data_IF_028876653555
#
_entry.id   IF_028876653555
#
_cell.length_a   1.000
_cell.length_b   1.000
_cell.length_c   1.000
_cell.angle_alpha   90.00
_cell.angle_beta   90.00
_cell.angle_gamma   90.00
#
_symmetry.space_group_name_H-M   'P 1'
#
loop_
_entity.id
_entity.type
_entity.pdbx_description
1 polymer ?
#
# COMPACT_ATOMS: atom_id res chain seq x y z
N UNK A 1 -33.54 -35.65 -4.57
CA UNK A 1 -33.26 -35.51 -6.15
C UNK A 1 -31.75 -35.10 -6.14
N UNK A 2 -30.62 -36.07 -7.02
CA UNK A 2 -29.55 -35.26 -7.08
C UNK A 2 -29.75 -34.70 -8.74
N UNK A 3 -29.50 -32.96 -9.12
CA UNK A 3 -30.09 -33.09 -10.35
C UNK A 3 -28.12 -32.98 -10.64
N UNK A 4 -27.52 -33.78 -11.60
CA UNK A 4 -27.12 -34.18 -12.49
C UNK A 4 -26.20 -32.87 -12.92
N UNK A 5 -26.00 -31.66 -13.04
CA UNK A 5 -25.21 -30.88 -13.85
C UNK A 5 -24.54 -31.58 -14.74
N UNK A 6 -25.31 -31.86 -16.09
CA UNK A 6 -24.33 -31.70 -17.41
C UNK A 6 -23.80 -30.51 -17.65
N UNK A 7 -22.52 -30.58 -17.56
CA UNK A 7 -21.75 -29.22 -17.79
C UNK A 7 -21.80 -29.15 -19.76
N UNK A 8 -22.07 -28.26 -20.71
CA UNK A 8 -22.16 -28.41 -21.89
C UNK A 8 -20.94 -27.59 -22.48
N UNK A 9 -20.64 -28.58 -23.15
CA UNK A 9 -18.79 -28.14 -23.38
C UNK A 9 -18.14 -27.02 -23.93
N UNK A 10 -19.56 -26.01 -24.13
CA UNK A 10 -19.26 -24.71 -24.12
C UNK A 10 -18.76 -24.05 -23.17
N UNK A 11 -18.89 -23.90 -21.79
CA UNK A 11 -18.49 -23.74 -20.76
C UNK A 11 -16.90 -24.10 -20.40
N UNK A 12 -16.40 -25.27 -20.28
CA UNK A 12 -15.73 -25.48 -20.35
C UNK A 12 -14.59 -25.39 -21.92
N UNK A 13 -14.86 -25.05 -22.61
CA UNK A 13 -14.14 -24.25 -23.91
C UNK A 13 -13.96 -22.53 -23.34
N UNK A 14 -15.27 -22.40 -23.04
CA UNK A 14 -14.86 -21.06 -22.46
C UNK A 14 -13.81 -20.57 -21.46
N UNK A 15 -13.77 -21.68 -20.44
CA UNK A 15 -13.01 -21.55 -19.26
C UNK A 15 -11.30 -21.59 -20.40
N UNK A 16 -11.25 -22.56 -21.12
CA UNK A 16 -10.03 -23.13 -21.40
C UNK A 16 -9.67 -22.02 -22.40
N UNK A 17 -10.01 -21.52 -22.99
CA UNK A 17 -9.82 -20.14 -23.79
C UNK A 17 -9.53 -19.61 -23.16
N UNK A 18 -9.81 -18.64 -22.00
CA UNK A 18 -9.54 -17.87 -21.29
C UNK A 18 -8.38 -17.61 -20.44
N UNK A 19 -7.72 -19.51 -19.83
CA UNK A 19 -7.07 -19.72 -19.14
C UNK A 19 -5.51 -19.72 -20.42
N UNK A 20 -5.97 -19.71 -21.54
CA UNK A 20 -4.89 -20.05 -22.67
C UNK A 20 -4.38 -18.78 -23.38
N UNK A 21 -5.54 -17.90 -23.57
CA UNK A 21 -4.89 -16.49 -23.52
C UNK A 21 -4.66 -15.60 -22.24
N UNK A 22 -4.94 -16.23 -21.39
CA UNK A 22 -3.99 -15.81 -20.31
C UNK A 22 -2.77 -16.38 -20.04
N UNK A 23 -2.43 -17.68 -20.49
CA UNK A 23 -0.99 -17.79 -20.73
C UNK A 23 -0.27 -17.44 -21.54
N UNK A 24 -0.67 -17.38 -22.96
CA UNK A 24 -0.18 -17.26 -24.04
C UNK A 24 0.24 -15.31 -23.65
N UNK A 25 -0.34 -14.80 -22.76
CA UNK A 25 -0.16 -13.13 -22.52
C UNK A 25 1.08 -13.15 -21.62
N UNK A 26 1.33 -13.97 -20.78
CA UNK A 26 2.04 -14.17 -19.95
C UNK A 26 3.46 -15.13 -20.01
N UNK A 27 3.15 -15.57 -20.99
CA UNK A 27 4.26 -15.99 -22.33
C UNK A 27 5.02 -15.00 -23.38
N UNK A 28 4.33 -14.00 -23.36
CA UNK A 28 5.06 -13.05 -24.16
C UNK A 28 5.57 -11.51 -22.71
N UNK A 29 5.44 -11.89 -21.76
CA UNK A 29 5.87 -10.65 -20.53
C UNK A 29 7.52 -11.13 -21.36
N UNK A 30 8.40 -9.97 -21.40
CA UNK A 30 9.83 -10.37 -22.07
C UNK A 30 10.48 -10.71 -20.68
N UNK A 31 11.28 -11.94 -20.40
CA UNK A 31 12.26 -12.36 -19.54
C UNK A 31 12.98 -11.12 -18.84
N UNK A 32 13.00 -10.19 -19.80
CA UNK A 32 14.43 -9.15 -19.25
C UNK A 32 13.49 -8.20 -18.00
N UNK A 33 12.59 -8.28 -17.19
CA UNK A 33 12.42 -8.23 -15.82
C UNK A 33 13.19 -8.97 -14.81
N UNK A 34 14.07 -9.19 -14.36
CA UNK A 34 15.27 -9.27 -13.60
C UNK A 34 15.25 -7.98 -13.05
N UNK A 35 14.59 -8.13 -11.37
CA UNK A 35 15.03 -7.10 -11.05
C UNK A 35 16.43 -7.10 -10.23
N UNK A 36 17.66 -6.70 -11.05
CA UNK A 36 18.87 -6.50 -10.78
C UNK A 36 19.01 -5.28 -9.67
N UNK A 37 18.99 -6.13 -8.23
CA UNK A 37 19.51 -5.00 -7.64
C UNK A 37 21.41 -4.94 -7.74
N UNK A 38 21.90 -4.73 -8.25
CA UNK A 38 23.73 -4.98 -8.49
C UNK A 38 23.79 -4.43 -6.63
N UNK A 39 24.48 -5.31 -5.56
CA UNK A 39 24.84 -4.86 -3.98
C UNK A 39 25.63 -3.85 -4.46
N UNK A 40 26.41 -3.70 -5.43
CA UNK A 40 27.45 -2.19 -6.11
C UNK A 40 26.93 -0.80 -6.65
N UNK A 41 25.64 -1.08 -6.50
CA UNK A 41 25.77 0.76 -7.18
C UNK A 41 24.25 0.60 -6.13
N UNK A 42 24.86 1.71 -5.71
CA UNK A 42 23.92 2.74 -4.55
C UNK A 42 22.81 3.06 -5.44
N UNK A 43 21.48 3.07 -4.44
CA UNK A 43 20.26 3.60 -5.38
C UNK A 43 20.16 5.10 -5.55
N UNK A 44 20.11 5.03 -7.03
CA UNK A 44 20.01 6.44 -8.44
C UNK A 44 19.05 7.48 -7.31
N UNK A 45 18.19 7.19 -5.67
CA UNK A 45 17.52 7.72 -4.69
C UNK A 45 18.49 8.33 -3.87
N UNK A 46 17.99 9.66 -3.48
CA UNK A 46 18.99 10.11 -2.53
C UNK A 46 17.80 11.20 -1.78
N UNK A 47 17.52 10.55 -0.93
CA UNK A 47 16.06 11.03 -0.16
C UNK A 47 16.54 11.77 0.86
N UNK A 48 16.66 12.89 1.36
CA UNK A 48 16.46 13.89 2.14
C UNK A 48 16.46 12.82 3.92
N UNK A 49 17.68 12.68 4.93
CA UNK A 49 17.33 12.38 5.91
C UNK A 49 16.20 12.88 6.91
N UNK A 50 15.80 12.63 7.22
CA UNK A 50 14.75 13.20 8.86
C UNK A 50 15.60 13.83 9.66
N UNK A 51 15.38 15.34 10.19
CA UNK A 51 15.92 15.90 10.57
C UNK A 51 15.88 15.61 12.35
N UNK A 52 16.64 15.80 13.35
CA UNK A 52 16.56 15.26 14.73
C UNK A 52 14.78 15.83 14.88
N UNK A 53 14.65 16.88 14.91
CA UNK A 53 13.14 17.01 15.14
C UNK A 53 11.86 16.78 14.48
N UNK A 54 12.13 16.17 13.52
CA UNK A 54 11.24 15.36 12.64
C UNK A 54 11.26 13.84 13.26
N UNK A 55 12.87 13.22 13.43
CA UNK A 55 12.17 12.27 13.91
C UNK A 55 11.37 12.36 15.74
N UNK A 56 11.78 12.84 16.38
CA UNK A 56 11.22 13.43 18.01
C UNK A 56 9.56 13.90 17.52
N UNK A 57 9.15 14.80 16.41
CA UNK A 57 7.87 14.50 16.10
C UNK A 57 7.33 13.53 15.62
N UNK A 58 7.61 12.67 15.01
CA UNK A 58 7.71 11.07 14.80
C UNK A 58 6.97 10.62 16.03
N UNK A 59 7.71 9.87 16.70
CA UNK A 59 7.89 9.61 18.03
C UNK A 59 6.81 9.93 18.81
N UNK A 60 6.56 11.19 19.07
CA UNK A 60 5.87 12.09 20.33
C UNK A 60 4.42 12.01 19.65
N UNK A 61 4.61 12.18 18.21
CA UNK A 61 2.84 12.52 17.24
C UNK A 61 2.46 11.17 16.48
N UNK A 62 2.70 10.36 16.19
CA UNK A 62 2.99 9.22 15.07
C UNK A 62 2.68 10.00 13.71
N UNK A 63 3.00 11.03 13.50
CA UNK A 63 3.23 11.72 12.03
C UNK A 63 3.92 12.84 11.99
N UNK A 64 4.77 12.61 10.47
CA UNK A 64 5.57 14.15 10.41
C UNK A 64 5.43 14.14 9.04
N UNK A 65 5.82 15.46 8.92
CA UNK A 65 5.77 15.81 7.56
C UNK A 65 7.34 16.75 6.70
N UNK A 66 7.86 15.81 5.75
CA UNK A 66 8.83 15.34 5.01
C UNK A 66 9.15 16.41 3.84
N UNK A 67 9.33 17.87 3.92
CA UNK A 67 9.33 18.56 2.61
C UNK A 67 10.71 18.20 2.07
N UNK A 68 10.32 17.94 0.54
CA UNK A 68 11.21 18.05 -0.44
C UNK A 68 12.25 16.25 -0.10
N UNK A 69 11.33 14.73 0.15
CA UNK A 69 11.83 14.19 0.69
C UNK A 69 12.84 13.82 -0.23
N UNK A 70 12.19 13.77 -1.34
CA UNK A 70 13.04 13.69 -2.99
C UNK A 70 13.13 14.99 -3.28
N UNK A 71 13.98 15.10 -4.27
CA UNK A 71 13.86 16.07 -5.43
C UNK A 71 12.76 15.73 -6.14
N UNK A 72 12.42 16.80 -7.18
CA UNK A 72 11.97 16.82 -7.93
C UNK A 72 11.90 15.88 -9.34
N UNK A 73 12.79 15.94 -9.67
CA UNK A 73 13.36 15.33 -10.61
C UNK A 73 13.82 13.58 -9.83
N UNK A 74 13.37 13.53 -8.60
CA UNK A 74 13.74 11.95 -8.61
C UNK A 74 11.77 11.48 -7.97
N UNK A 75 10.93 12.70 -7.79
CA UNK A 75 9.74 12.06 -7.75
C UNK A 75 9.45 11.84 -9.26
N UNK A 76 9.65 12.62 -10.04
CA UNK A 76 9.10 12.66 -11.78
C UNK A 76 9.61 11.01 -12.38
N UNK A 77 10.84 10.63 -11.69
CA UNK A 77 11.33 9.59 -12.16
C UNK A 77 10.76 8.40 -11.61
N UNK A 78 10.12 8.31 -10.18
CA UNK A 78 9.18 7.46 -9.73
C UNK A 78 8.07 7.01 -10.25
N UNK A 79 7.30 8.55 -10.30
CA UNK A 79 6.56 8.44 -11.33
C UNK A 79 6.44 8.11 -12.46
N UNK A 80 7.04 8.07 -13.31
CA UNK A 80 7.56 7.40 -14.86
C UNK A 80 7.35 5.81 -14.53
N UNK A 81 8.35 5.74 -13.55
CA UNK A 81 8.74 4.44 -13.10
C UNK A 81 7.24 3.43 -12.41
N UNK A 82 6.83 4.26 -11.56
CA UNK A 82 5.57 3.38 -11.35
C UNK A 82 4.05 3.99 -12.36
N UNK A 83 3.91 4.88 -13.02
CA UNK A 83 3.19 4.65 -14.55
C UNK A 83 3.86 3.10 -15.60
N UNK A 84 4.50 3.12 -15.29
CA UNK A 84 5.54 2.02 -16.19
C UNK A 84 5.21 0.75 -15.80
N UNK A 85 5.14 0.73 -14.50
CA UNK A 85 5.19 -0.39 -13.72
C UNK A 85 3.52 -1.12 -13.22
N UNK A 86 2.69 0.06 -13.35
CA UNK A 86 1.08 -0.39 -13.42
C UNK A 86 0.48 -0.81 -15.03
N UNK A 87 1.11 0.02 -15.90
CA UNK A 87 0.59 -0.87 -17.41
C UNK A 87 0.80 -1.83 -17.47
N UNK A 88 2.41 -2.95 -16.66
CA UNK A 88 2.38 -4.10 -16.96
C UNK A 88 1.66 -4.84 -15.54
N UNK A 89 1.29 -4.47 -14.79
CA UNK A 89 1.00 -5.10 -13.68
C UNK A 89 -0.55 -5.52 -13.63
N UNK A 90 -1.44 -4.53 -14.25
CA UNK A 90 -2.34 -4.56 -14.71
C UNK A 90 -3.42 -4.20 -15.95
N UNK A 91 -3.85 -5.36 -16.59
CA UNK A 91 -5.14 -5.29 -17.71
C UNK A 91 -5.70 -6.18 -17.14
N UNK A 92 -6.13 -6.89 -16.18
CA UNK A 92 -7.39 -7.74 -15.63
C UNK A 92 -8.06 -7.24 -14.91
N UNK A 93 -8.38 -6.41 -13.88
CA UNK A 93 -9.46 -5.08 -13.28
C UNK A 93 -10.46 -4.95 -14.55
N UNK A 94 -10.02 -4.07 -15.26
CA UNK A 94 -10.13 -3.74 -16.63
C UNK A 94 -11.51 -4.91 -17.46
N UNK A 95 -11.39 -6.15 -17.68
CA UNK A 95 -11.66 -7.05 -17.63
C UNK A 95 -12.78 -7.27 -16.93
N UNK A 96 -12.82 -6.91 -15.62
CA UNK A 96 -13.89 -7.23 -14.93
C UNK A 96 -15.03 -6.31 -14.08
N UNK A 97 -14.21 -4.87 -15.17
CA UNK A 97 -15.53 -3.91 -14.85
C UNK A 97 -15.46 -3.06 -13.38
N UNK A 98 -14.26 -3.21 -12.68
CA UNK A 98 -13.97 -2.98 -11.02
C UNK A 98 -13.46 -1.10 -11.39
N UNK A 99 -13.98 -1.13 -11.86
CA UNK A 99 -13.29 0.70 -11.98
C UNK A 99 -13.02 1.23 -10.67
N UNK A 100 -13.47 0.89 -9.33
CA UNK A 100 -12.85 1.61 -8.15
C UNK A 100 -11.15 1.37 -7.67
N UNK A 101 -10.87 0.02 -9.06
CA UNK A 101 -9.17 -0.14 -8.71
C UNK A 101 -8.16 0.34 -9.76
N UNK A 102 -8.80 0.86 -10.82
CA UNK A 102 -8.06 1.14 -12.42
C UNK A 102 -6.75 1.88 -12.16
N UNK A 103 -7.06 2.81 -10.75
CA UNK A 103 -6.15 3.76 -10.40
C UNK A 103 -5.00 3.57 -9.13
N UNK A 104 -4.79 2.20 -8.76
CA UNK A 104 -4.35 1.46 -7.75
C UNK A 104 -3.32 0.41 -8.27
N UNK A 105 -2.61 0.35 -7.96
CA UNK A 105 -1.09 -0.62 -8.75
C UNK A 105 -0.61 -0.99 -6.85
N UNK A 106 -0.44 -2.15 -6.62
CA UNK A 106 0.53 -2.73 -5.11
C UNK A 106 1.70 -3.18 -5.98
N UNK A 107 2.54 -3.70 -4.96
CA UNK A 107 3.84 -4.47 -5.17
C UNK A 107 4.77 -3.91 -6.52
N UNK A 108 4.75 -2.57 -6.55
CA UNK A 108 5.20 -2.16 -7.69
C UNK A 108 6.66 -2.10 -8.01
N UNK A 109 7.73 -2.17 -6.65
CA UNK A 109 9.13 -2.39 -6.50
C UNK A 109 9.23 -4.02 -6.94
N UNK A 110 8.19 -4.90 -7.48
CA UNK A 110 8.49 -6.46 -7.68
C UNK A 110 8.53 -6.12 -9.17
N UNK A 111 7.91 -5.11 -10.22
CA UNK A 111 8.00 -4.68 -11.48
C UNK A 111 9.15 -4.03 -12.02
N UNK A 112 9.26 -2.70 -11.52
CA UNK A 112 10.46 -1.67 -11.75
C UNK A 112 11.63 -1.87 -10.69
N UNK A 113 12.57 -1.78 -11.40
CA UNK A 113 13.92 -2.06 -10.80
C UNK A 113 14.21 -0.46 -9.77
N UNK A 114 13.89 0.79 -10.54
CA UNK A 114 13.52 2.48 -9.93
C UNK A 114 12.92 2.00 -8.76
N UNK A 115 11.80 1.27 -8.65
CA UNK A 115 11.05 0.88 -7.44
C UNK A 115 11.52 0.45 -6.35
N UNK A 116 12.07 -0.48 -7.03
CA UNK A 116 12.50 -1.74 -5.75
C UNK A 116 14.12 -1.25 -5.30
N UNK A 117 14.75 -0.11 -6.08
CA UNK A 117 15.75 0.07 -5.58
C UNK A 117 15.26 1.33 -4.69
N UNK A 118 14.43 2.64 -4.50
CA UNK A 118 14.10 3.22 -3.83
C UNK A 118 13.03 2.53 -2.68
N UNK A 119 12.98 1.62 -2.50
CA UNK A 119 12.19 0.98 -1.71
C UNK A 119 12.81 -0.03 -0.98
N UNK A 120 13.97 -0.61 -1.57
CA UNK A 120 14.59 -1.49 -0.55
C UNK A 120 16.21 -0.73 -0.32
N UNK A 121 16.56 0.22 -1.02
CA UNK A 121 17.96 0.39 -0.25
C UNK A 121 17.65 2.07 -0.01
N UNK A 122 17.28 2.93 -0.22
CA UNK A 122 17.24 4.43 -0.48
C UNK A 122 16.03 5.07 0.78
N UNK A 123 14.92 4.44 0.69
CA UNK A 123 13.80 4.74 1.90
C UNK A 123 13.87 4.19 2.88
N UNK A 124 14.48 3.01 3.43
CA UNK A 124 15.00 2.14 4.75
C UNK A 124 16.01 3.54 5.13
N UNK A 125 17.00 3.98 4.96
CA UNK A 125 17.73 5.28 5.41
C UNK A 125 16.53 6.14 5.76
N UNK A 126 15.52 6.35 5.91
CA UNK A 126 14.79 7.44 6.24
C UNK A 126 13.82 6.64 6.57
N UNK A 127 13.25 5.39 6.94
CA UNK A 127 12.36 4.91 7.95
C UNK A 127 13.05 4.13 9.14
N UNK A 128 14.31 3.71 9.07
CA UNK A 128 14.91 3.52 9.79
C UNK A 128 14.96 4.39 11.67
N UNK A 129 15.05 6.03 11.32
CA UNK A 129 15.46 6.69 12.65
C UNK A 129 14.08 6.46 13.15
N UNK A 130 12.82 6.43 12.82
CA UNK A 130 11.36 6.05 13.09
C UNK A 130 11.12 4.69 13.72
N UNK A 131 12.12 3.56 14.06
CA UNK A 131 11.47 2.06 14.09
C UNK A 131 12.68 1.80 15.47
N UNK A 132 13.21 3.05 16.02
CA UNK A 132 14.70 2.73 16.42
C UNK A 132 13.78 2.24 17.73
N UNK A 133 12.47 2.09 18.54
CA UNK A 133 12.03 1.43 19.56
C UNK A 133 11.79 -0.05 19.11
N UNK A 134 11.96 -0.72 17.86
CA UNK A 134 11.48 -1.81 17.40
C UNK A 134 12.92 -2.50 17.03
N UNK A 135 13.70 -2.49 18.22
CA UNK A 135 15.26 -3.48 18.48
C UNK A 135 14.92 -5.07 18.63
N UNK A 136 15.87 -5.38 17.25
CA UNK A 136 15.68 -7.31 17.24
C UNK A 136 16.40 -7.37 19.01
N UNK A 137 15.55 -8.15 19.85
CA UNK A 137 15.92 -8.81 20.95
C UNK A 137 17.28 -9.68 20.82
N UNK A 138 17.94 -10.24 20.10
CA UNK A 138 18.88 -10.61 19.70
C UNK A 138 19.94 -10.19 19.48
N UNK A 139 19.44 -9.26 18.89
CA UNK A 139 20.90 -8.62 18.01
C UNK A 139 21.30 -7.24 18.86
N UNK A 140 19.97 -6.41 18.95
CA UNK A 140 19.84 -5.14 19.66
C UNK A 140 19.95 -3.93 18.58
N UNK A 141 19.77 -4.90 16.97
CA UNK A 141 20.08 -3.71 15.78
C UNK A 141 18.08 -3.75 15.56
N UNK A 142 18.09 -1.97 15.29
CA UNK A 142 16.55 -2.26 14.47
C UNK A 142 17.30 -2.65 13.19
N UNK A 143 15.97 -3.81 12.89
CA UNK A 143 15.71 -4.35 11.93
C UNK A 143 14.34 -4.66 11.04
N UNK A 144 14.38 -4.35 9.83
CA UNK A 144 12.51 -4.22 9.42
C UNK A 144 12.52 -4.93 8.17
N UNK A 145 11.36 -5.01 7.21
CA UNK A 145 11.13 -5.57 6.26
C UNK A 145 10.21 -4.35 5.35
N UNK A 146 10.02 -4.88 4.31
CA UNK A 146 9.07 -4.41 3.09
C UNK A 146 7.70 -4.82 3.47
N UNK A 147 6.62 -4.34 3.72
CA UNK A 147 5.81 -5.14 3.80
C UNK A 147 5.30 -4.86 2.62
N UNK A 148 4.55 -3.51 1.52
CA UNK A 148 3.88 -3.44 1.20
C UNK A 148 4.38 -2.01 0.15
N UNK A 149 4.04 -1.84 -1.33
CA UNK A 149 3.94 -0.58 -1.92
C UNK A 149 2.78 -0.61 -2.60
N UNK A 150 2.47 0.81 -3.04
CA UNK A 150 1.26 1.31 -3.74
C UNK A 150 1.32 2.49 -4.70
N UNK A 151 0.96 2.70 -5.85
CA UNK A 151 0.92 3.90 -6.61
C UNK A 151 -0.55 3.65 -6.67
N UNK A 152 -1.12 4.96 -6.14
CA UNK A 152 -2.45 5.68 -5.79
C UNK A 152 -2.86 6.80 -6.58
N UNK A 153 -3.48 6.91 -8.07
CA UNK A 153 -3.72 8.32 -8.86
C UNK A 153 -5.35 8.75 -8.05
N UNK A 154 -5.80 9.83 -8.04
CA UNK A 154 -6.84 10.54 -7.94
C UNK A 154 -7.12 11.47 -9.22
N UNK A 155 -8.01 10.85 -9.99
CA UNK A 155 -8.86 11.72 -11.11
C UNK A 155 -9.89 12.46 -10.59
N UNK A 156 -10.40 13.01 -11.34
CA UNK A 156 -11.43 13.98 -11.27
C UNK A 156 -12.67 13.39 -10.82
N UNK A 157 -13.23 14.51 -9.66
CA UNK A 157 -14.61 13.85 -8.96
C UNK A 157 -14.02 12.36 -8.48
N UNK A 158 -12.89 11.81 -7.67
CA UNK A 158 -12.47 10.93 -6.83
C UNK A 158 -13.53 11.17 -5.07
N UNK A 159 -13.77 10.17 -4.62
CA UNK A 159 -14.48 10.01 -3.51
C UNK A 159 -13.62 10.71 -2.09
N UNK A 160 -12.34 10.33 -2.43
CA UNK A 160 -11.45 10.19 -1.26
C UNK A 160 -11.69 8.74 -0.71
N UNK A 161 -11.32 8.29 0.77
CA UNK A 161 -11.47 7.15 1.49
C UNK A 161 -11.53 8.20 2.82
N UNK A 162 -12.76 7.76 3.48
CA UNK A 162 -13.00 8.41 5.01
C UNK A 162 -11.96 8.02 6.03
N UNK A 163 -11.73 8.32 6.99
CA UNK A 163 -11.21 8.17 8.33
C UNK A 163 -11.26 6.94 8.82
N UNK A 164 -10.05 6.02 8.57
CA UNK A 164 -9.21 5.15 9.15
C UNK A 164 -7.75 5.28 9.59
N UNK A 165 -7.77 3.77 10.14
CA UNK A 165 -6.57 3.56 10.28
C UNK A 165 -5.77 2.36 9.19
N UNK A 166 -4.51 1.85 9.02
CA UNK A 166 -4.12 0.85 7.80
C UNK A 166 -4.90 -0.39 8.67
N UNK A 167 -6.06 -0.73 7.90
CA UNK A 167 -6.15 -2.42 8.31
C UNK A 167 -5.66 -3.52 7.98
N UNK A 168 -6.15 -4.59 8.07
CA UNK A 168 -5.53 -6.43 7.51
C UNK A 168 -5.10 -5.96 5.62
N UNK A 169 -6.07 -5.24 5.28
CA UNK A 169 -5.80 -4.85 3.67
C UNK A 169 -4.24 -4.42 2.95
N UNK A 170 -4.28 -2.98 4.02
CA UNK A 170 -3.05 -2.74 3.69
C UNK A 170 -1.34 -2.96 4.65
N UNK A 171 -1.78 -3.60 5.83
CA UNK A 171 -0.75 -3.88 6.85
C UNK A 171 -1.65 -5.04 6.88
N UNK A 172 -0.96 -6.39 6.19
CA UNK A 172 -1.65 -8.03 5.84
C UNK A 172 -0.81 -8.73 7.16
N UNK A 173 -0.22 -7.95 8.30
CA UNK A 173 0.09 -8.10 10.00
C UNK A 173 -1.04 -8.15 10.94
N UNK A 174 -0.34 -9.14 12.15
CA UNK A 174 -0.98 -8.78 13.46
C UNK A 174 -0.95 -7.69 13.67
N UNK A 175 -1.69 -7.28 14.61
CA UNK A 175 -1.63 -5.68 15.00
C UNK A 175 -0.83 -5.48 16.71
N UNK A 176 -0.25 -6.72 16.66
CA UNK A 176 1.00 -6.52 17.90
C UNK A 176 1.76 -5.76 17.76
N UNK A 177 2.40 -5.50 16.33
CA UNK A 177 3.46 -4.48 16.47
C UNK A 177 2.96 -3.06 14.95
N UNK A 178 3.62 -1.94 15.07
CA UNK A 178 3.37 -1.21 14.86
C UNK A 178 4.67 -1.11 13.74
N UNK A 179 4.68 0.17 12.54
CA UNK A 179 5.73 0.63 11.88
C UNK A 179 5.38 1.53 10.66
N UNK A 180 6.25 2.10 10.28
CA UNK A 180 5.72 3.63 9.18
C UNK A 180 5.22 3.46 7.70
N UNK A 181 4.09 3.92 7.73
CA UNK A 181 4.09 3.75 5.97
C UNK A 181 4.16 5.63 5.67
N UNK A 182 5.16 5.70 4.51
CA UNK A 182 6.16 6.60 3.81
C UNK A 182 5.14 7.10 2.71
N UNK A 183 4.72 8.54 2.45
CA UNK A 183 3.06 8.85 1.57
C UNK A 183 4.12 9.67 0.75
N UNK A 184 4.33 9.76 -0.43
CA UNK A 184 5.12 10.53 -1.34
C UNK A 184 4.10 11.28 -2.63
N UNK A 185 3.83 12.73 -2.91
CA UNK A 185 3.48 13.46 -3.44
C UNK A 185 4.22 13.52 -4.40
N UNK A 186 3.83 12.80 -5.52
CA UNK A 186 4.53 12.50 -7.07
C UNK A 186 3.73 13.80 -8.57
N UNK A 187 2.49 14.28 -8.00
CA UNK A 187 2.24 15.49 -8.48
C UNK A 187 2.27 16.39 -7.40
N UNK A 188 1.96 17.74 -7.97
CA UNK A 188 1.40 19.06 -6.34
C UNK A 188 0.05 18.38 -6.08
N UNK A 189 -0.32 18.93 -4.69
CA UNK A 189 -1.16 18.58 -4.30
C UNK A 189 -1.72 19.95 -3.96
N UNK A 190 -2.87 20.83 -4.13
CA UNK A 190 -3.00 21.99 -3.19
C UNK A 190 -4.55 21.03 -2.03
N UNK A 191 -4.49 21.71 -1.02
CA UNK A 191 -5.31 21.21 0.04
C UNK A 191 -6.50 22.15 -0.55
N UNK A 192 -7.20 23.19 -1.36
CA UNK A 192 -7.97 23.38 -1.68
C UNK A 192 -8.30 22.74 -2.94
N UNK A 193 -7.40 21.80 -3.74
CA UNK A 193 -7.81 21.39 -4.50
C UNK A 193 -8.42 19.40 -4.54
N UNK A 194 -8.15 19.17 -3.31
CA UNK A 194 -8.01 17.97 -2.78
C UNK A 194 -6.93 16.58 -3.39
N UNK A 195 -7.33 16.02 -2.79
CA UNK A 195 -6.76 14.70 -3.97
C UNK A 195 -5.38 13.99 -2.78
N UNK A 196 -4.96 14.78 -1.76
CA UNK A 196 -4.31 14.58 -1.00
C UNK A 196 -4.43 13.62 0.44
N UNK A 197 -4.03 13.87 1.03
CA UNK A 197 -4.10 13.17 2.55
C UNK A 197 -4.53 14.40 4.06
N UNK A 198 -5.66 13.61 4.99
CA UNK A 198 -6.14 14.16 5.69
C UNK A 198 -5.64 13.18 7.16
N UNK A 199 -4.61 13.66 8.06
CA UNK A 199 -4.13 12.80 8.87
C UNK A 199 -4.20 13.60 10.41
N UNK A 200 -4.62 12.47 11.55
CA UNK A 200 -4.26 13.52 12.99
C UNK A 200 -3.08 12.72 13.72
N UNK A 201 -2.02 14.05 14.08
CA UNK A 201 -1.38 13.91 15.15
C UNK A 201 -2.21 13.49 16.42
N UNK A 202 -1.02 12.83 17.52
CA UNK A 202 -1.74 11.80 18.44
C UNK A 202 -1.71 13.18 19.79
N UNK A 203 -1.32 14.28 19.91
CA UNK A 203 -1.75 15.13 20.97
C UNK A 203 -3.03 15.98 20.64
N UNK A 204 -2.87 16.71 19.05
CA UNK A 204 -4.41 17.09 19.15
C UNK A 204 -5.41 16.18 19.14
N UNK A 205 -5.33 15.15 18.87
CA UNK A 205 -6.63 14.29 19.14
C UNK A 205 -6.65 14.20 20.14
N UNK A 206 -5.90 13.96 21.10
CA UNK A 206 -6.30 13.76 22.67
C UNK A 206 -6.45 14.72 23.07
N UNK A 207 -6.61 16.06 23.27
CA UNK A 207 -6.70 16.95 23.37
C UNK A 207 -8.53 17.64 23.10
N UNK A 208 -8.40 17.01 22.10
CA UNK A 208 -10.05 17.49 21.26
C UNK A 208 -10.43 16.23 22.04
N UNK A 209 -10.31 15.10 22.25
CA UNK A 209 -11.17 14.03 22.66
C UNK A 209 -11.79 14.77 24.53
N UNK A 210 -10.50 14.90 24.97
CA UNK A 210 -10.45 15.11 26.25
C UNK A 210 -11.27 16.39 26.75
N UNK A 211 -12.17 17.66 25.56
CA UNK A 211 -12.86 18.35 25.75
C UNK A 211 -14.35 17.54 25.85
N UNK A 212 -14.69 16.37 25.15
CA UNK A 212 -15.97 15.65 25.64
C UNK A 212 -15.59 14.59 26.92
N UNK A 213 -17.17 14.62 27.55
CA UNK A 213 -17.03 13.48 28.42
C UNK A 213 -17.24 12.42 28.18
N UNK A 214 -17.94 12.05 26.33
CA UNK A 214 -18.71 10.80 26.19
C UNK A 214 -17.80 10.25 24.91
N UNK A 215 -16.84 10.63 24.81
CA UNK A 215 -16.02 10.18 22.96
C UNK A 215 -14.17 10.02 23.77
N UNK A 216 -14.17 8.54 23.89
CA UNK A 216 -12.59 8.48 23.80
C UNK A 216 -12.22 7.92 22.55
N UNK A 217 -10.28 7.87 22.42
CA UNK A 217 -9.64 7.29 21.20
C UNK A 217 -10.38 5.94 20.96
N UNK A 218 -10.47 4.95 22.22
CA UNK A 218 -10.84 3.56 21.58
C UNK A 218 -12.02 3.30 21.04
N UNK A 219 -12.79 4.48 21.36
CA UNK A 219 -14.41 4.33 21.34
C UNK A 219 -14.44 4.91 19.56
N UNK A 220 -13.60 5.28 19.47
CA UNK A 220 -13.16 5.86 17.73
C UNK A 220 -12.68 4.90 16.94
N UNK A 221 -11.34 4.00 17.76
CA UNK A 221 -10.98 2.94 16.81
C UNK A 221 -12.23 1.92 17.05
N UNK A 222 -12.87 1.14 17.83
CA UNK A 222 -14.05 -0.41 17.92
C UNK A 222 -14.88 0.21 17.07
N UNK A 223 -15.24 1.55 16.47
CA UNK A 223 -16.02 2.05 15.31
C UNK A 223 -15.93 1.69 13.87
N UNK A 224 -14.54 2.26 14.08
CA UNK A 224 -13.71 1.89 12.71
C UNK A 224 -13.41 0.15 12.35
N UNK A 225 -13.23 -0.37 13.31
CA UNK A 225 -12.47 -1.96 13.28
C UNK A 225 -14.35 -3.01 12.47
N UNK A 226 -15.18 -2.27 12.64
CA UNK A 226 -15.70 -2.54 12.40
C UNK A 226 -16.28 -2.22 10.54
N UNK A 227 -16.13 -0.75 10.05
CA UNK A 227 -16.35 -0.27 8.96
C UNK A 227 -15.29 0.11 8.63
N UNK A 228 -14.05 0.21 7.79
CA UNK A 228 -13.31 1.10 7.00
C UNK A 228 -14.01 1.96 6.53
N UNK A 229 -13.26 3.10 6.62
CA UNK A 229 -13.33 4.62 5.49
C UNK A 229 -15.31 4.92 6.08
N UNK A 230 -15.78 4.43 7.17
CA UNK A 230 -17.03 4.68 7.43
C UNK A 230 -17.41 5.44 8.83
N UNK A 231 -16.09 5.95 9.27
CA UNK A 231 -16.56 6.64 10.73
C UNK A 231 -17.52 7.78 10.55
N UNK A 232 -17.95 8.78 9.52
CA UNK A 232 -18.94 9.75 9.56
C UNK A 232 -20.45 8.80 9.90
N UNK A 233 -20.73 7.78 9.25
CA UNK A 233 -21.78 7.19 9.70
C UNK A 233 -21.66 6.19 11.08
N UNK A 234 -20.53 5.32 11.35
CA UNK A 234 -20.49 4.95 12.31
C UNK A 234 -20.17 5.44 13.60
N UNK A 235 -19.60 6.93 14.09
CA UNK A 235 -20.01 7.61 15.09
C UNK A 235 -19.39 9.25 14.05
N UNK A 236 -20.68 9.83 14.08
CA UNK A 236 -20.84 11.43 13.84
C UNK A 236 -19.54 12.39 15.12
N UNK A 237 -19.87 11.71 15.80
CA UNK A 237 -19.14 12.89 17.13
C UNK A 237 -17.33 12.33 16.79
N UNK A 238 -17.08 11.17 16.78
CA UNK A 238 -15.39 11.15 16.39
C UNK A 238 -15.08 11.54 14.85
N UNK A 239 -16.17 11.88 13.89
CA UNK A 239 -16.16 12.14 12.61
C UNK A 239 -15.53 13.74 12.63
N UNK A 240 -16.48 14.67 13.77
CA UNK A 240 -16.59 15.60 13.27
C UNK A 240 -15.38 16.06 14.26
N UNK A 241 -14.78 15.62 15.63
CA UNK A 241 -13.79 16.09 16.49
C UNK A 241 -12.40 15.62 15.14
N UNK A 242 -12.17 14.44 14.40
CA UNK A 242 -11.02 14.00 13.39
C UNK A 242 -11.29 15.41 12.30
N UNK A 243 -12.33 16.00 11.80
CA UNK A 243 -12.17 16.72 10.99
C UNK A 243 -11.57 18.26 11.54
N UNK A 244 -12.46 18.56 12.71
CA UNK A 244 -11.72 19.65 13.25
C UNK A 244 -10.18 19.83 13.84
N UNK A 245 -9.77 18.74 14.11
CA UNK A 245 -7.78 18.14 14.30
C UNK A 245 -7.14 18.13 13.30
N UNK A 246 -7.95 17.89 11.72
CA UNK A 246 -6.96 17.52 11.11
C UNK A 246 -5.67 18.19 10.78
N UNK A 247 -5.09 17.53 10.36
CA UNK A 247 -3.56 18.33 9.47
C UNK A 247 -3.72 18.10 7.68
N UNK A 248 -3.50 18.97 7.05
CA UNK A 248 -3.56 18.78 5.22
C UNK A 248 -2.38 19.69 5.02
N UNK A 249 -1.71 19.34 4.25
CA UNK A 249 -0.71 19.77 3.68
C UNK A 249 -0.71 20.08 2.12
N UNK A 250 -0.47 21.69 1.81
CA UNK A 250 0.05 21.63 0.44
C UNK A 250 1.32 21.16 -0.14
N UNK A 251 1.52 20.11 -1.17
CA UNK A 251 3.02 19.43 -1.38
C UNK A 251 2.87 19.71 -2.40
N UNK A 252 4.87 19.97 -3.25
CA UNK A 252 5.24 19.41 -3.90
C UNK A 252 5.30 18.19 -4.47
N UNK A 253 5.40 17.83 -5.50
CA UNK A 253 6.16 16.83 -6.17
C UNK A 253 7.62 16.32 -5.40
N UNK A 254 7.64 15.03 -4.70
CA UNK A 254 8.80 14.75 -3.43
C UNK A 254 8.72 15.39 -2.13
N UNK A 255 7.90 15.75 -2.02
CA UNK A 255 7.07 16.15 -0.27
C UNK A 255 6.56 14.68 -0.03
N UNK A 256 6.66 14.60 1.24
CA UNK A 256 5.80 13.24 2.26
C UNK A 256 5.88 13.71 3.31
N UNK A 257 4.14 12.35 3.82
CA UNK A 257 4.15 12.13 4.96
C UNK A 257 4.13 11.01 5.57
N UNK A 258 5.00 11.23 6.62
CA UNK A 258 5.33 9.75 7.15
C UNK A 258 4.51 9.39 8.70
N UNK A 259 3.71 8.25 8.59
CA UNK A 259 3.03 7.98 9.74
C UNK A 259 2.77 6.47 10.26
N UNK A 260 2.82 6.51 11.44
CA UNK A 260 2.54 5.17 12.08
C UNK A 260 1.46 4.46 11.62
N UNK A 261 1.14 2.96 11.46
CA UNK A 261 0.33 2.54 11.03
C UNK A 261 -1.18 2.48 11.87
N UNK A 262 -1.25 2.98 13.26
CA UNK A 262 -1.93 3.64 14.08
C UNK A 262 -3.04 4.87 14.03
N UNK A 263 -2.34 5.24 13.13
CA UNK A 263 -2.65 6.80 12.78
C UNK A 263 -3.41 7.15 11.84
N UNK A 264 -5.19 7.64 12.22
CA UNK A 264 -5.99 8.28 11.86
C UNK A 264 -5.66 9.14 10.29
N UNK A 265 -6.25 8.41 9.31
CA UNK A 265 -6.07 9.57 8.27
C UNK A 265 -7.63 9.24 7.09
N UNK A 266 -7.45 10.12 6.23
CA UNK A 266 -8.13 10.00 5.19
C UNK A 266 -7.68 10.51 3.76
N UNK A 267 -8.48 9.84 2.98
CA UNK A 267 -8.40 10.51 1.27
C UNK A 267 -9.11 11.64 1.55
N UNK A 268 -8.46 12.62 1.10
CA UNK A 268 -9.25 14.22 0.61
C UNK A 268 -9.93 14.21 -0.86
N UNK A 269 -10.97 13.97 -0.98
CA UNK A 269 -12.19 14.11 -2.34
C UNK A 269 -11.06 14.84 -3.07
N UNK A 270 -11.19 14.80 -4.35
CA UNK A 270 -10.49 15.40 -5.65
C UNK A 270 -11.56 16.70 -5.68
N UNK A 271 -11.81 18.11 -5.64
CA UNK A 271 -12.39 18.94 -5.82
C UNK A 271 -12.23 19.69 -7.22
N UNK A 272 -12.32 19.22 -8.16
CA UNK A 272 -12.04 20.52 -9.31
C UNK A 272 -13.17 21.23 -9.23
N UNK A 273 -12.68 22.30 -9.19
CA UNK A 273 -13.81 23.43 -9.19
C UNK A 273 -13.46 24.42 -10.59
N UNK A 274 -12.61 23.87 -11.64
CA UNK A 274 -12.73 24.05 -13.03
C UNK A 274 -13.23 23.34 -13.56
N UNK A 275 -14.30 23.30 -13.85
CA UNK A 275 -15.16 22.04 -15.05
C UNK A 275 -14.39 21.70 -16.33
N UNK A 276 -13.06 22.70 -16.87
CA UNK A 276 -12.20 22.25 -17.88
C UNK A 276 -10.95 21.58 -17.65
N UNK A 277 -10.64 21.54 -16.64
CA UNK A 277 -9.82 20.48 -16.47
C UNK A 277 -9.38 19.47 -16.79
N UNK A 278 -9.34 18.27 -17.84
CA UNK A 278 -9.80 17.66 -18.44
C UNK A 278 -8.25 16.73 -17.50
N UNK A 279 -7.11 17.22 -17.13
CA UNK A 279 -6.39 16.54 -17.53
C UNK A 279 -5.94 16.56 -15.44
N UNK A 280 -6.64 16.77 -14.49
CA UNK A 280 -7.02 16.38 -13.00
C UNK A 280 -6.74 15.42 -12.42
N UNK A 281 -5.03 14.91 -12.24
CA UNK A 281 -4.49 13.89 -11.61
C UNK A 281 -3.69 14.18 -10.67
N UNK A 282 -4.02 13.61 -9.47
CA UNK A 282 -2.73 13.94 -8.23
C UNK A 282 -2.64 11.98 -8.39
N UNK A 283 -1.11 12.07 -8.52
CA UNK A 283 -0.58 11.11 -8.31
C UNK A 283 0.55 10.44 -7.20
N UNK A 284 0.47 9.80 -5.94
CA UNK A 284 1.21 9.44 -5.17
C UNK A 284 1.86 8.31 -5.12
N UNK A 285 2.78 7.88 -4.23
CA UNK A 285 3.47 6.87 -3.74
C UNK A 285 3.13 6.24 -2.75
N UNK A 286 3.16 5.26 -1.86
CA UNK A 286 3.35 4.70 -0.56
C UNK A 286 3.86 3.61 -0.21
N UNK A 287 4.59 3.74 0.44
CA UNK A 287 5.87 2.15 0.69
C UNK A 287 5.73 1.86 2.40
N UNK A 288 5.23 0.48 2.82
CA UNK A 288 5.13 0.38 4.29
C UNK A 288 6.02 -0.90 4.86
N UNK A 289 6.97 -0.13 5.95
CA UNK A 289 8.06 -1.10 6.24
C UNK A 289 7.59 -1.74 7.78
N UNK A 290 7.46 -3.10 7.49
CA UNK A 290 7.23 -3.76 9.26
C UNK A 290 8.53 -3.83 10.17
N UNK A 291 8.44 -3.87 11.51
CA UNK A 291 9.38 -4.02 12.10
C UNK A 291 9.82 -5.65 12.11
N UNK A 292 10.67 -6.56 12.83
CA UNK A 292 11.64 -6.91 12.60
C UNK A 292 10.10 -8.09 13.86
N UNK A 293 9.91 -9.38 13.88
CA UNK A 293 9.15 -10.02 14.26
C UNK A 293 7.42 -9.77 14.53
N UNK A 294 6.94 -8.83 13.41
CA UNK A 294 5.44 -8.90 13.18
C UNK A 294 5.70 -10.20 12.78
N UNK A 295 4.37 -10.50 12.72
CA UNK A 295 3.57 -11.91 12.48
C UNK A 295 2.40 -12.05 11.78
N UNK A 296 2.64 -12.39 9.93
CA UNK A 296 1.67 -12.27 9.23
C UNK A 296 0.26 -12.85 9.40
N UNK A 297 -0.37 -11.42 9.11
CA UNK A 297 -1.80 -11.87 9.35
C UNK A 297 -2.48 -12.60 8.10
N UNK A 298 -4.01 -13.13 7.97
CA UNK A 298 -4.48 -13.68 7.04
C UNK A 298 -4.31 -13.49 5.17
N UNK A 299 -4.24 -12.13 4.69
CA UNK A 299 -4.26 -11.58 4.27
C UNK A 299 -3.15 -11.35 3.21
N UNK A 300 -1.77 -12.00 3.04
CA UNK A 300 -0.32 -12.34 3.11
C UNK A 300 0.02 -13.49 2.50
N UNK A 301 0.84 -13.03 1.24
CA UNK A 301 1.25 -14.04 0.52
C UNK A 301 1.37 -15.75 0.92
N UNK A 302 1.04 -16.92 0.15
CA UNK A 302 0.90 -17.96 1.17
C UNK A 302 2.66 -18.80 1.42
N UNK A 303 3.66 -18.01 1.32
CA UNK A 303 4.96 -18.54 1.38
C UNK A 303 5.36 -18.21 2.77
N UNK A 304 4.22 -17.21 3.19
CA UNK A 304 4.21 -16.87 4.98
C UNK A 304 2.89 -17.52 5.59
N UNK A 305 2.92 -18.66 6.37
CA UNK A 305 2.17 -19.01 6.79
C UNK A 305 1.29 -17.67 7.79
N UNK A 306 -0.15 -17.81 8.11
CA UNK A 306 -0.90 -16.88 8.79
C UNK A 306 -0.27 -16.93 10.76
N UNK A 307 -0.12 -16.22 11.33
CA UNK A 307 0.43 -16.07 12.65
C UNK A 307 2.59 -16.60 12.66
N UNK A 308 2.69 -16.77 11.32
CA UNK A 308 4.10 -16.95 11.03
C UNK A 308 5.12 -15.84 10.96
N UNK A 309 6.13 -15.63 11.93
CA UNK A 309 6.86 -14.21 11.67
C UNK A 309 7.32 -14.27 9.66
N UNK A 310 7.38 -13.23 9.60
CA UNK A 310 8.11 -13.03 7.87
C UNK A 310 9.44 -13.46 7.59
N UNK A 311 9.55 -14.33 7.93
CA UNK A 311 11.62 -14.62 7.85
C UNK A 311 11.78 -15.14 6.62
N UNK A 312 12.99 -15.28 5.83
CA UNK A 312 13.40 -15.42 4.80
C UNK A 312 12.44 -15.31 3.58
N UNK A 313 11.51 -14.73 3.52
CA UNK A 313 10.28 -14.51 2.54
C UNK A 313 11.02 -13.54 1.57
N UNK A 314 10.98 -13.86 -0.08
CA UNK A 314 11.65 -13.22 -1.03
C UNK A 314 10.57 -11.86 -1.31
N UNK A 315 8.97 -11.94 -0.65
CA UNK A 315 8.17 -11.25 -1.00
C UNK A 315 8.09 -10.19 0.31
N UNK A 316 8.83 -10.39 1.01
CA UNK A 316 8.66 -9.31 2.10
C UNK A 316 10.05 -9.36 2.77
N UNK A 317 10.93 -8.75 2.13
CA UNK A 317 12.59 -8.91 2.06
C UNK A 317 12.54 -7.68 3.18
N UNK A 318 13.66 -8.56 3.96
CA UNK A 318 14.43 -7.44 4.97
C UNK A 318 14.93 -6.15 4.01
N UNK A 319 15.12 -4.97 4.82
CA UNK A 319 15.55 -4.13 3.77
C UNK A 319 16.34 -3.01 4.79
N UNK A 320 16.60 -3.42 6.17
CA UNK A 320 17.23 -3.00 7.41
C UNK A 320 18.16 -3.79 8.41
N UNK A 321 19.49 -3.58 8.27
CA UNK A 321 19.85 -2.86 8.19
C UNK A 321 20.88 -3.28 6.31
N UNK A 322 20.60 -3.64 6.07
CA UNK A 322 21.14 -4.74 4.90
C UNK A 322 20.26 -5.40 4.57
N UNK A 323 19.91 -5.59 2.74
CA UNK A 323 19.17 -6.90 2.19
C UNK A 323 19.87 -8.31 2.81
N UNK A 324 18.63 -9.17 3.02
CA UNK A 324 19.47 -10.57 3.37
C UNK A 324 20.06 -11.04 1.46
N UNK A 325 21.19 -11.86 1.78
CA UNK A 325 22.02 -12.59 0.47
C UNK A 325 20.85 -13.25 0.20
N UNK A 326 19.98 -14.21 0.33
CA UNK A 326 19.51 -15.97 0.17
C UNK A 326 18.11 -15.31 -0.70
N UNK A 327 17.21 -13.62 0.06
CA UNK A 327 16.33 -13.16 -0.77
C UNK A 327 17.09 -12.40 -1.17
N UNK A 328 17.97 -11.74 -1.73
CA UNK A 328 18.22 -10.85 -2.89
C UNK A 328 18.27 -11.95 -4.12
N UNK A 329 19.30 -12.94 -3.88
CA UNK A 329 19.36 -14.17 -5.28
C UNK A 329 17.99 -14.47 -5.45
N UNK A 330 16.87 -14.63 -4.24
CA UNK A 330 15.84 -15.56 -4.48
C UNK A 330 14.81 -14.28 -5.21
N UNK A 331 15.28 -12.68 -5.25
CA UNK A 331 14.75 -11.51 -6.37
C UNK A 331 15.03 -11.36 -7.37
N UNK A 332 16.47 -11.71 -7.35
CA UNK A 332 17.05 -11.63 -9.30
C UNK A 332 16.68 -13.04 -9.87
N UNK A 333 16.38 -14.52 -9.06
CA UNK A 333 15.58 -15.12 -9.90
C UNK A 333 14.02 -14.48 -10.33
N UNK A 334 13.79 -13.55 -10.15
CA UNK A 334 12.50 -13.04 -10.08
C UNK A 334 11.28 -13.86 -9.76
N UNK A 335 10.37 -12.94 -9.15
CA UNK A 335 9.14 -13.39 -8.42
C UNK A 335 7.88 -13.26 -9.24
N UNK A 336 8.14 -12.97 -10.58
CA UNK A 336 6.64 -12.83 -11.30
C UNK A 336 6.11 -14.00 -11.83
N UNK A 337 7.05 -15.61 -11.99
CA UNK A 337 6.32 -16.54 -12.25
C UNK A 337 5.43 -17.31 -11.03
N UNK A 338 5.80 -16.77 -9.91
CA UNK A 338 4.83 -17.31 -8.82
C UNK A 338 3.75 -16.26 -8.58
N UNK A 339 3.57 -15.66 -8.86
CA UNK A 339 2.35 -14.02 -8.43
C UNK A 339 1.13 -14.35 -9.15
N UNK A 340 1.53 -14.73 -10.72
CA UNK A 340 0.84 -15.17 -11.81
C UNK A 340 -0.23 -16.13 -11.47
N UNK A 341 0.49 -17.32 -11.01
CA UNK A 341 -0.06 -18.97 -10.76
C UNK A 341 -0.32 -18.72 -9.87
N UNK A 342 -0.33 -18.10 -8.42
CA UNK A 342 -0.52 -18.12 -7.34
C UNK A 342 -2.14 -17.54 -6.90
N UNK A 343 -2.20 -16.17 -7.55
CA UNK A 343 -2.94 -15.00 -7.23
C UNK A 343 -4.03 -14.72 -8.34
N UNK A 344 -4.06 -14.95 -9.74
CA UNK A 344 -4.58 -14.09 -10.47
C UNK A 344 -5.36 -15.94 -11.05
N UNK A 345 -4.66 -16.99 -11.32
CA UNK A 345 -5.22 -18.14 -11.61
C UNK A 345 -6.60 -18.65 -10.51
N UNK A 346 -6.63 -18.55 -9.48
CA UNK A 346 -7.12 -19.15 -8.35
C UNK A 346 -8.73 -17.67 -8.37
N UNK A 347 -8.12 -16.56 -8.45
CA UNK A 347 -9.43 -15.18 -8.29
C UNK A 347 -10.01 -15.08 -9.60
N UNK A 348 -9.31 -15.10 -10.84
CA UNK A 348 -10.29 -15.52 -11.97
C UNK A 348 -11.06 -16.90 -11.83
N UNK A 349 -10.78 -17.61 -12.04
CA UNK A 349 -10.87 -19.53 -11.57
C UNK A 349 -12.35 -18.87 -10.86
N UNK A 350 -12.56 -17.96 -9.55
CA UNK A 350 -13.56 -18.18 -8.28
C UNK A 350 -14.38 -16.71 -9.16
N UNK A 351 -14.47 -15.76 -9.85
CA UNK A 351 -15.11 -15.13 -10.68
C UNK A 351 -15.39 -15.74 -11.91
N UNK A 352 -15.12 -16.12 -12.23
CA UNK A 352 -15.51 -17.43 -13.58
C UNK A 352 -16.51 -18.09 -12.74
N UNK A 353 -16.42 -18.73 -11.89
CA UNK A 353 -17.20 -20.10 -11.30
C UNK A 353 -18.23 -18.91 -10.88
N UNK A 354 -18.09 -17.55 -10.01
CA UNK A 354 -19.07 -16.99 -9.63
C UNK A 354 -20.16 -16.49 -10.41
N UNK A 355 -19.57 -16.47 -11.91
CA UNK A 355 -20.23 -15.65 -13.02
C UNK A 355 -21.38 -16.58 -13.88
N UNK A 356 -20.73 -17.76 -13.73
CA UNK A 356 -21.52 -19.14 -14.62
C UNK A 356 -22.40 -19.92 -13.43
N UNK A 357 -22.02 -19.50 -12.30
CA UNK A 357 -22.59 -20.47 -11.00
C UNK A 357 -23.06 -19.65 -10.11
N UNK A 358 -24.61 -18.43 -10.00
CA UNK A 358 -24.39 -17.42 -9.01
C UNK A 358 -24.80 -18.20 -7.38
N UNK A 359 -25.70 -19.48 -7.93
CA UNK A 359 -26.12 -20.08 -6.53
C UNK A 359 -25.34 -20.88 -5.94
N UNK A 360 -23.77 -21.00 -6.38
CA UNK A 360 -22.58 -21.88 -5.43
C UNK A 360 -22.17 -20.87 -4.56
N UNK A 361 -22.26 -20.88 -3.33
CA UNK A 361 -21.45 -19.78 -2.12
C UNK A 361 -20.36 -20.88 -2.13
N UNK A 362 -19.42 -19.92 -2.93
CA UNK A 362 -18.01 -20.96 -3.47
C UNK A 362 -17.48 -20.03 -1.46
N UNK A 363 -17.27 -21.41 -0.38
CA UNK A 363 -17.42 -20.57 1.10
C UNK A 363 -15.52 -19.97 1.38
N UNK A 364 -15.82 -19.26 2.24
CA UNK A 364 -14.43 -18.48 2.62
C UNK A 364 -13.70 -19.05 2.69
#
# INVERSE_FOLDING_TARGET
MKTCLFYTGTTLVAIAAVLTGVVLRLSSIPNDIVIRLDDTTESTFTPKQLTQSQIQTFEKEGVVFAPSLLSEEEAIRLRDAGEYAKERVFSIPKLFGTSWYSDLAFDLWRTSPDVASLAMQALPKVAAPTLSYSKNPQTNNVEFRLLRDAMFQYSKGGAGCGWHVDDAGFWPTEEDRDGPTIWIALDEIKVSEGGGLAVLNRTNFEESMSSSSNVTLEACRQAIAKNTCSMAAASPECYAKMEDSKLEWDMKPGDAIIWNRFTFHRGVAAVNNDAEDNNFVKRRYSIRYMPHGSKAGPMVHPSVGPGKVFDGSPYYPQVWPQLNEMETKALERGLEADMVLSRIIPMAAKLLLKKVFPSISVFS
#
